data_IF_684297612210
#
_entry.id   IF_684297612210
#
_cell.length_a   1.000
_cell.length_b   1.000
_cell.length_c   1.000
_cell.angle_alpha   90.00
_cell.angle_beta   90.00
_cell.angle_gamma   90.00
#
_symmetry.space_group_name_H-M   'P 1'
#
loop_
_entity.id
_entity.type
_entity.pdbx_description
1 polymer ?
#
# COMPACT_ATOMS: atom_id res chain seq x y z
N UNK A 1 -23.49 -20.56 0.28
CA UNK A 1 -22.47 -19.81 -0.70
C UNK A 1 -21.38 -18.31 -0.29
N UNK A 2 -20.51 -18.89 0.42
CA UNK A 2 -19.63 -17.87 0.08
C UNK A 2 -18.53 -18.81 0.48
N UNK A 3 -17.52 -18.85 -0.71
CA UNK A 3 -16.04 -19.31 -0.70
C UNK A 3 -14.90 -17.91 -0.65
N UNK A 4 -15.16 -17.26 0.88
CA UNK A 4 -13.98 -16.22 0.67
C UNK A 4 -12.73 -17.33 0.41
N UNK A 5 -12.30 -16.32 -1.07
CA UNK A 5 -10.97 -16.81 -0.73
C UNK A 5 -10.18 -15.63 0.01
N UNK A 6 -9.27 -16.52 1.36
CA UNK A 6 -8.88 -15.80 2.26
C UNK A 6 -7.34 -15.61 1.73
N UNK A 7 -7.07 -14.97 0.60
CA UNK A 7 -6.23 -13.99 0.50
C UNK A 7 -5.87 -13.37 1.11
N UNK A 8 -4.76 -13.71 2.32
CA UNK A 8 -4.36 -12.32 3.35
C UNK A 8 -3.46 -11.39 2.42
N UNK A 9 -4.34 -10.28 2.77
CA UNK A 9 -3.96 -8.93 1.56
C UNK A 9 -2.97 -8.02 2.23
N UNK A 10 -2.62 -8.71 3.55
CA UNK A 10 -1.47 -7.73 4.54
C UNK A 10 -0.18 -8.10 3.54
N UNK A 11 0.24 -6.78 3.60
CA UNK A 11 1.34 -6.17 2.88
C UNK A 11 2.26 -5.30 3.48
N UNK A 12 3.28 -5.83 3.88
CA UNK A 12 4.93 -5.41 4.56
C UNK A 12 4.95 -4.52 3.71
N UNK A 13 4.74 -3.15 4.13
CA UNK A 13 5.38 -1.80 3.52
C UNK A 13 6.68 -1.32 4.04
N UNK A 14 7.99 -1.12 3.42
CA UNK A 14 9.36 -1.02 3.84
C UNK A 14 9.83 0.47 2.96
N UNK A 15 10.72 0.85 4.00
CA UNK A 15 11.25 2.39 3.67
C UNK A 15 12.75 2.11 4.03
N UNK A 16 12.99 2.58 2.71
CA UNK A 16 14.66 2.74 2.33
C UNK A 16 14.94 3.65 2.05
N UNK A 17 14.33 4.90 1.63
CA UNK A 17 14.78 5.56 0.99
C UNK A 17 15.61 6.88 1.29
N UNK A 18 15.57 7.15 2.71
CA UNK A 18 16.30 7.99 3.77
C UNK A 18 15.30 9.30 4.33
N UNK A 19 14.20 9.20 3.40
CA UNK A 19 13.15 10.52 3.73
C UNK A 19 11.95 9.41 4.71
N UNK A 20 11.34 10.01 5.74
CA UNK A 20 10.14 9.37 6.17
C UNK A 20 9.00 9.82 5.18
N UNK A 21 8.28 8.46 5.10
CA UNK A 21 6.72 8.18 4.23
C UNK A 21 5.81 8.47 5.42
N UNK A 22 5.31 9.78 4.99
CA UNK A 22 3.96 10.43 5.48
C UNK A 22 2.86 10.31 5.14
N UNK A 23 2.49 9.79 4.03
CA UNK A 23 1.22 9.01 3.47
C UNK A 23 1.38 7.63 2.58
N UNK A 24 0.72 6.72 2.31
CA UNK A 24 0.39 5.68 2.24
C UNK A 24 -1.12 5.63 1.36
N UNK A 25 -1.06 5.47 -0.10
CA UNK A 25 -2.30 4.95 -0.56
C UNK A 25 -2.54 3.65 -0.80
N UNK A 26 -3.52 2.75 -1.32
CA UNK A 26 -3.63 1.99 -2.08
C UNK A 26 -4.98 2.12 -2.73
N UNK A 27 -5.33 1.98 -3.67
CA UNK A 27 -6.43 1.96 -4.48
C UNK A 27 -6.90 0.70 -5.63
N UNK A 28 -7.98 0.17 -5.69
CA UNK A 28 -8.10 -1.31 -7.13
C UNK A 28 -8.00 -0.39 -7.78
N UNK A 29 -7.31 -0.88 -9.32
CA UNK A 29 -6.78 -0.68 -10.32
C UNK A 29 -8.17 -0.31 -11.17
N UNK A 30 -9.42 -0.97 -10.80
CA UNK A 30 -10.67 -0.37 -11.44
C UNK A 30 -11.13 0.87 -11.12
N UNK A 31 -10.54 1.84 -9.93
CA UNK A 31 -11.11 2.90 -9.41
C UNK A 31 -9.90 3.94 -10.11
N UNK A 32 -11.13 5.31 -10.57
CA UNK A 32 -9.95 6.25 -11.32
C UNK A 32 -9.18 7.08 -10.47
N UNK A 33 -9.93 6.94 -9.00
CA UNK A 33 -9.32 8.22 -7.56
C UNK A 33 -8.44 6.96 -6.81
N UNK A 34 -7.34 7.59 -6.41
CA UNK A 34 -7.42 7.37 -5.38
C UNK A 34 -8.08 7.46 -4.17
N UNK A 35 -8.00 6.35 -3.36
CA UNK A 35 -8.64 6.35 -1.69
C UNK A 35 -7.91 6.73 -0.18
N UNK A 36 -8.93 7.47 0.63
CA UNK A 36 -8.15 7.71 1.90
C UNK A 36 -6.51 7.19 2.46
N UNK A 37 -5.95 7.61 2.74
CA UNK A 37 -4.98 8.09 3.46
C UNK A 37 -4.72 7.13 4.37
N UNK A 38 -3.91 5.33 4.03
CA UNK A 38 -3.93 4.00 5.00
C UNK A 38 -3.50 4.45 6.26
N UNK A 39 -2.29 5.52 6.33
CA UNK A 39 -1.50 5.53 7.71
C UNK A 39 -2.74 6.58 8.41
N UNK A 40 -3.33 7.60 8.22
CA UNK A 40 -3.93 8.25 8.73
C UNK A 40 -3.12 9.04 9.83
N UNK A 41 -2.80 9.33 10.97
CA UNK A 41 -1.78 9.45 11.88
C UNK A 41 -0.53 9.24 11.72
N UNK A 42 -0.21 8.11 11.35
CA UNK A 42 1.03 7.02 11.26
C UNK A 42 1.92 7.48 10.33
N UNK A 43 2.90 7.16 10.60
CA UNK A 43 3.98 7.66 9.63
C UNK A 43 5.35 6.32 9.45
N UNK A 44 5.96 6.20 8.26
CA UNK A 44 7.37 5.15 8.20
C UNK A 44 8.09 6.25 8.37
N UNK A 45 9.32 6.05 8.49
CA UNK A 45 10.55 5.90 8.99
C UNK A 45 11.56 5.55 8.03
N UNK A 46 12.74 5.97 7.33
CA UNK A 46 13.26 5.17 6.58
C UNK A 46 14.23 4.36 7.46
N UNK A 47 14.19 3.06 7.03
CA UNK A 47 14.90 1.84 7.84
C UNK A 47 13.61 1.29 8.20
N UNK A 48 12.39 1.47 8.45
CA UNK A 48 11.53 0.66 9.02
C UNK A 48 10.52 0.35 8.21
N UNK A 49 9.45 -0.82 8.32
CA UNK A 49 8.30 -1.29 7.73
C UNK A 49 7.21 -1.83 8.79
N UNK A 50 6.07 -1.82 8.03
CA UNK A 50 4.48 -1.84 8.40
C UNK A 50 3.76 -2.62 8.07
N UNK A 51 2.91 -3.20 8.43
CA UNK A 51 1.92 -4.43 7.75
C UNK A 51 0.95 -3.63 7.91
N UNK A 52 0.25 -3.75 6.34
CA UNK A 52 -0.76 -3.28 6.12
C UNK A 52 -1.76 -4.19 5.37
N UNK A 53 -3.32 -3.62 5.61
CA UNK A 53 -4.15 -4.87 5.01
C UNK A 53 -4.47 -4.11 4.10
N UNK A 54 -4.75 -4.09 2.67
CA UNK A 54 -4.99 -3.21 1.96
C UNK A 54 -6.19 -4.03 1.14
N UNK A 55 -7.29 -4.93 2.13
CA UNK A 55 -8.18 -5.04 1.74
C UNK A 55 -9.94 -4.43 2.02
N UNK A 56 -10.22 -3.74 0.45
CA UNK A 56 -11.12 -2.73 0.29
C UNK A 56 -12.86 -3.47 0.54
N UNK A 57 -12.61 -4.65 0.76
CA UNK A 57 -13.66 -5.53 0.48
C UNK A 57 -14.01 -5.96 -0.94
N UNK A 58 -13.60 -5.34 -1.89
CA UNK A 58 -14.30 -5.57 -2.86
C UNK A 58 -13.93 -6.71 -3.96
N UNK A 59 -13.09 -7.93 -2.74
CA UNK A 59 -12.19 -8.77 -3.45
C UNK A 59 -10.72 -9.17 -4.90
N UNK A 60 -10.89 -7.47 -4.52
CA UNK A 60 -9.72 -7.41 -5.90
C UNK A 60 -8.54 -7.73 -5.61
N UNK A 61 -7.91 -8.48 -6.34
CA UNK A 61 -5.97 -8.26 -5.48
C UNK A 61 -5.02 -7.77 -6.85
N UNK A 62 -5.31 -6.49 -7.44
CA UNK A 62 -4.27 -5.31 -8.66
C UNK A 62 -5.39 -3.80 -7.94
N UNK A 63 -3.48 -4.11 -7.51
CA UNK A 63 -3.79 -2.26 -6.74
C UNK A 63 -2.74 -1.47 -7.16
N UNK A 64 -3.24 -0.09 -7.07
CA UNK A 64 -2.01 1.06 -7.25
C UNK A 64 -1.42 1.30 -6.15
N UNK A 65 -0.42 1.24 -5.98
CA UNK A 65 0.00 1.72 -4.30
C UNK A 65 1.01 3.01 -4.58
N UNK A 66 1.09 4.00 -3.86
CA UNK A 66 1.24 5.34 -3.61
C UNK A 66 1.80 5.64 -2.33
N UNK A 67 3.69 5.95 -2.12
CA UNK A 67 4.03 6.71 -1.20
C UNK A 67 4.08 8.43 -1.57
N UNK A 68 3.98 9.19 -0.43
CA UNK A 68 4.26 10.14 0.04
C UNK A 68 5.30 10.75 0.74
N UNK A 69 6.30 10.97 0.53
CA UNK A 69 7.42 11.42 1.75
C UNK A 69 7.62 12.65 1.91
N UNK A 70 8.05 13.12 3.28
CA UNK A 70 8.19 14.49 3.91
C UNK A 70 9.25 15.78 2.97
N UNK A 71 9.50 15.14 2.14
CA UNK A 71 10.40 16.22 1.37
C UNK A 71 9.51 16.84 0.45
N UNK A 72 8.36 15.70 -0.22
CA UNK A 72 7.18 15.79 -1.10
C UNK A 72 7.14 15.16 -2.49
N UNK A 73 8.02 14.28 -2.22
CA UNK A 73 8.35 13.54 -3.27
C UNK A 73 7.07 12.12 -3.40
N UNK A 74 6.74 11.34 -4.12
CA UNK A 74 6.06 10.68 -4.71
C UNK A 74 6.54 9.62 -5.51
N UNK A 75 6.56 8.10 -4.70
CA UNK A 75 6.42 6.86 -5.60
C UNK A 75 4.86 6.16 -6.08
N UNK A 76 4.85 5.70 -7.45
CA UNK A 76 4.08 5.11 -7.32
C UNK A 76 3.83 3.76 -8.18
N UNK A 77 3.79 2.74 -7.58
CA UNK A 77 3.80 1.22 -8.09
C UNK A 77 2.37 0.94 -8.82
N UNK A 78 2.28 0.40 -10.10
CA UNK A 78 0.80 0.55 -10.64
C UNK A 78 0.60 -0.60 -10.58
N UNK A 79 -0.54 -1.76 -10.76
CA UNK A 79 -0.75 -3.00 -11.03
C UNK A 79 -0.35 -3.89 -9.85
N UNK A 80 -0.11 -3.47 -8.83
CA UNK A 80 0.41 -4.03 -7.31
C UNK A 80 -0.81 -5.43 -7.12
N UNK A 81 0.18 -6.59 -7.00
CA UNK A 81 -0.44 -7.67 -7.11
C UNK A 81 -0.57 -7.55 -5.42
N UNK A 82 -1.67 -7.54 -4.22
CA UNK A 82 -1.25 -7.43 -3.03
C UNK A 82 -1.83 -9.04 -3.02
N UNK A 83 -2.82 -10.40 -3.58
CA UNK A 83 -2.74 -11.11 -3.22
C UNK A 83 -1.72 -12.45 -3.43
N UNK A 84 -0.49 -11.98 -3.61
CA UNK A 84 0.17 -13.08 -4.03
C UNK A 84 1.83 -12.15 -3.82
N UNK A 85 2.08 -10.59 -3.60
CA UNK A 85 3.13 -10.26 -3.08
C UNK A 85 2.40 -9.62 -1.88
N UNK A 86 3.29 -10.11 -0.33
CA UNK A 86 3.44 -9.89 0.66
C UNK A 86 4.04 -8.25 1.20
N UNK A 87 5.00 -7.86 0.14
CA UNK A 87 5.54 -6.93 0.67
C UNK A 87 6.19 -6.21 -0.12
N UNK A 88 6.32 -4.66 -0.58
CA UNK A 88 6.36 -3.54 -1.14
C UNK A 88 7.33 -2.91 -0.68
N UNK A 89 9.08 -2.66 -0.99
CA UNK A 89 9.96 -1.46 -0.08
C UNK A 89 10.00 -0.70 -1.46
N UNK A 90 10.42 0.33 -0.67
CA UNK A 90 10.75 1.55 -1.74
C UNK A 90 12.31 2.66 -1.51
N UNK A 91 12.64 2.43 -2.52
CA UNK A 91 13.95 3.36 -1.82
C UNK A 91 14.69 3.68 -2.84
#
# INVERSE_FOLDING_TARGET
MATTSSANRVVQIGNTTGVTMTHFFASNTSRDSWEEDIFGSDVLPSGRSMNIDIDDGSGACMFDLKARFADGDEIIERGYNVCTRSTWTVG
#
